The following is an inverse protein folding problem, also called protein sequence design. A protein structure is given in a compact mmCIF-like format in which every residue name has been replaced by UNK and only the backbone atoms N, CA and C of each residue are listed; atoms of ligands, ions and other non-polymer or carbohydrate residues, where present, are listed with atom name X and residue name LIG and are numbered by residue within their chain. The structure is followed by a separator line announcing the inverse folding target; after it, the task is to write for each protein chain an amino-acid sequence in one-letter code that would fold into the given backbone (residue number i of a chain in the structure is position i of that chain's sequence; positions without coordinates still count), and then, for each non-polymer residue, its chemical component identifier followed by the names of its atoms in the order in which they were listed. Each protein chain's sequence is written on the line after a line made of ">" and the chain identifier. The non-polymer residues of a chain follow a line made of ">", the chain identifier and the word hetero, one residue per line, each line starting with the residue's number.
data_IF_331238942840
#
_entry.id   IF_331238942840
#
_cell.length_a   1.000
_cell.length_b   1.000
_cell.length_c   1.000
_cell.angle_alpha   90.00
_cell.angle_beta   90.00
_cell.angle_gamma   90.00
#
_symmetry.space_group_name_H-M   'P 1'
#
loop_
_entity.id
_entity.type
_entity.pdbx_description
1 polymer ?
#
# COMPACT_ATOMS: atom_id res chain seq x y z
N UNK A 1 25.34 -2.70 -9.19
CA UNK A 1 23.79 -1.55 -9.46
C UNK A 1 22.77 -2.42 -9.80
N UNK A 2 21.71 -2.29 -9.61
CA UNK A 2 20.46 -3.32 -10.31
C UNK A 2 19.95 -2.50 -11.08
N UNK A 3 20.16 -2.50 -12.22
CA UNK A 3 19.62 -2.05 -13.99
C UNK A 3 18.10 -1.45 -13.85
N UNK A 4 17.33 -1.96 -12.72
CA UNK A 4 15.87 -1.82 -12.35
C UNK A 4 15.24 -0.56 -12.54
N UNK A 5 16.40 0.08 -11.68
CA UNK A 5 16.15 1.94 -10.83
C UNK A 5 16.81 2.81 -12.07
N UNK A 6 17.10 2.48 -13.59
CA UNK A 6 17.73 3.19 -14.70
C UNK A 6 16.34 3.71 -15.54
N UNK A 7 15.32 2.96 -15.74
CA UNK A 7 14.00 3.36 -16.29
C UNK A 7 13.23 4.12 -15.29
N UNK A 8 12.83 5.50 -15.93
CA UNK A 8 12.03 6.33 -14.82
C UNK A 8 10.61 5.68 -14.94
N UNK A 9 10.31 4.96 -15.75
CA UNK A 9 9.22 4.26 -15.85
C UNK A 9 8.65 3.54 -14.97
N UNK A 10 9.34 2.77 -14.19
CA UNK A 10 9.26 1.39 -13.85
C UNK A 10 9.11 1.61 -12.17
N UNK A 11 9.04 3.14 -11.93
CA UNK A 11 9.02 3.62 -10.31
C UNK A 11 8.29 4.63 -10.16
N UNK A 12 7.14 4.01 -9.31
CA UNK A 12 5.77 4.52 -9.32
C UNK A 12 5.85 5.32 -7.79
N UNK A 13 5.98 6.54 -7.72
CA UNK A 13 6.07 7.40 -6.01
C UNK A 13 4.02 7.77 -5.82
N UNK A 14 3.98 7.33 -4.50
CA UNK A 14 2.76 7.77 -4.45
C UNK A 14 2.28 9.40 -4.33
N UNK A 15 1.40 9.87 -4.82
CA UNK A 15 0.98 11.50 -5.02
C UNK A 15 0.25 11.67 -2.99
N UNK A 16 0.70 12.96 -3.44
CA UNK A 16 0.02 13.83 -2.04
C UNK A 16 -1.15 13.58 -1.97
N UNK A 17 -2.08 13.32 -2.89
CA UNK A 17 -3.39 12.74 -2.20
C UNK A 17 -3.82 11.31 -1.62
N UNK A 18 -2.68 10.71 -2.22
CA UNK A 18 -2.22 8.97 -1.50
C UNK A 18 -1.83 9.58 -0.45
N UNK A 19 -0.87 10.02 0.36
CA UNK A 19 -0.77 10.06 1.43
C UNK A 19 -1.84 10.64 2.06
N UNK A 20 -2.39 11.10 1.79
CA UNK A 20 -3.81 11.95 2.56
C UNK A 20 -4.72 10.65 2.84
N UNK A 21 -4.71 9.35 2.01
CA UNK A 21 -5.77 8.45 1.72
C UNK A 21 -5.33 7.25 2.64
N UNK A 22 -4.11 7.22 2.70
CA UNK A 22 -3.28 6.34 3.70
C UNK A 22 -3.76 6.66 5.10
N UNK A 23 -3.70 8.09 5.24
CA UNK A 23 -3.67 8.53 6.88
C UNK A 23 -5.39 7.99 7.40
N UNK A 24 -5.86 8.03 6.44
CA UNK A 24 -7.46 7.69 6.36
C UNK A 24 -7.86 6.34 6.62
N UNK A 25 -7.11 5.72 5.48
CA UNK A 25 -7.08 4.52 6.07
C UNK A 25 -6.49 3.40 7.12
N UNK A 26 -5.45 3.78 7.31
CA UNK A 26 -4.96 3.60 8.72
C UNK A 26 -5.26 3.51 9.69
N UNK A 27 -6.21 4.80 9.83
CA UNK A 27 -7.33 5.43 11.10
C UNK A 27 -8.54 4.24 10.83
N UNK A 28 -8.57 3.75 9.68
CA UNK A 28 -10.05 2.92 9.67
C UNK A 28 -9.45 1.13 10.23
N UNK A 29 -7.91 1.04 10.10
CA UNK A 29 -7.77 -0.32 10.25
C UNK A 29 -7.41 -0.67 11.94
N UNK A 30 -6.60 0.03 12.18
CA UNK A 30 -6.35 0.38 13.62
C UNK A 30 -7.47 0.92 14.68
N UNK A 31 -8.57 1.31 14.12
CA UNK A 31 -9.94 0.86 14.79
C UNK A 31 -10.72 -0.37 14.76
N UNK A 32 -10.17 -1.03 13.62
CA UNK A 32 -10.68 -2.51 13.55
C UNK A 32 -9.82 -3.83 13.78
N UNK A 33 -8.61 -3.31 13.81
CA UNK A 33 -7.71 -4.42 14.64
C UNK A 33 -7.05 -4.21 15.68
N UNK A 34 -6.43 -2.67 16.08
CA UNK A 34 -5.28 -2.43 17.04
C UNK A 34 -4.60 -1.78 16.44
N UNK A 35 -3.49 -1.00 17.30
CA UNK A 35 -2.38 -0.45 16.72
C UNK A 35 -1.41 -0.83 17.69
N UNK A 36 -0.05 -1.34 16.86
CA UNK A 36 1.38 -1.53 17.56
C UNK A 36 1.88 -1.01 16.75
N UNK A 37 3.04 -0.30 17.56
CA UNK A 37 3.57 0.90 16.90
C UNK A 37 4.59 0.10 15.69
N UNK A 38 5.39 -1.34 16.08
CA UNK A 38 6.02 -1.63 14.64
C UNK A 38 5.39 -2.23 13.72
N UNK A 39 3.47 -2.36 13.77
CA UNK A 39 2.15 -2.54 12.97
C UNK A 39 2.35 -1.31 12.21
N UNK A 40 2.47 0.13 12.67
CA UNK A 40 2.27 1.81 12.04
C UNK A 40 2.89 1.64 10.53
N UNK A 41 3.95 1.68 10.83
CA UNK A 41 5.29 1.49 10.25
C UNK A 41 5.32 0.93 8.31
N UNK A 42 5.18 -0.48 9.05
CA UNK A 42 4.73 -1.57 8.33
C UNK A 42 3.77 -1.25 7.31
N UNK A 43 2.39 -1.03 8.08
CA UNK A 43 1.02 -1.22 7.46
C UNK A 43 1.06 0.48 6.42
N UNK A 44 0.62 1.23 6.89
CA UNK A 44 1.55 2.67 5.72
C UNK A 44 2.27 2.44 4.75
N UNK A 45 3.01 1.99 4.20
CA UNK A 45 4.15 1.41 3.62
C UNK A 45 3.30 0.15 2.98
N UNK A 46 2.49 -0.57 3.25
CA UNK A 46 1.49 -1.23 2.50
C UNK A 46 0.41 -0.69 2.01
N UNK A 47 -0.15 -0.12 2.69
CA UNK A 47 -1.28 0.95 2.38
C UNK A 47 -0.51 1.76 1.36
N UNK A 48 0.49 2.71 0.91
CA UNK A 48 0.86 3.03 0.16
C UNK A 48 1.70 2.33 -1.26
N UNK A 49 1.14 1.50 -1.35
CA UNK A 49 1.96 0.23 -2.36
C UNK A 49 0.70 0.43 -2.82
N UNK A 50 -0.06 -0.13 -2.33
CA UNK A 50 -1.61 -0.57 -2.69
C UNK A 50 -2.29 0.84 -3.65
N UNK A 51 -2.37 1.85 -2.68
CA UNK A 51 -3.08 2.82 -3.41
C UNK A 51 -1.62 3.43 -4.77
N UNK A 52 -0.52 3.16 -5.02
CA UNK A 52 0.27 3.61 -5.67
C UNK A 52 0.16 2.53 -7.26
N UNK A 53 -0.75 0.96 -6.79
CA UNK A 53 -0.66 -0.33 -7.35
C UNK A 53 -1.83 0.67 -8.44
N UNK A 54 -2.96 0.94 -7.68
CA UNK A 54 -4.64 1.41 -7.65
C UNK A 54 -4.15 2.90 -9.03
N UNK A 55 -3.41 3.73 -8.60
CA UNK A 55 -3.19 5.04 -9.38
C UNK A 55 -2.88 4.33 -10.95
N UNK A 56 -2.05 3.43 -10.74
CA UNK A 56 -1.70 3.17 -12.33
C UNK A 56 -2.21 2.33 -12.94
N UNK A 57 -3.55 1.31 -12.37
CA UNK A 57 -4.25 0.37 -12.87
C UNK A 57 -3.39 -0.92 -12.45
N UNK A 58 -2.22 -1.26 -12.02
CA UNK A 58 -1.69 -2.30 -11.58
C UNK A 58 -1.92 -2.98 -10.89
N UNK A 59 -1.51 -4.37 -10.81
CA UNK A 59 -1.85 -5.61 -9.43
C UNK A 59 -0.81 -5.26 -8.44
N UNK A 60 -0.81 -5.57 -7.01
CA UNK A 60 0.36 -5.71 -6.05
C UNK A 60 0.37 -7.56 -5.95
N UNK A 61 1.56 -7.36 -6.04
CA UNK A 61 2.17 -8.45 -5.83
C UNK A 61 3.22 -8.80 -4.55
N UNK A 62 2.56 -9.82 -3.82
CA UNK A 62 3.03 -9.70 -2.39
C UNK A 62 3.35 -11.12 -1.50
N UNK A 63 4.25 -11.65 -0.48
CA UNK A 63 4.02 -12.52 0.12
C UNK A 63 3.38 -12.30 1.63
N UNK A 64 3.10 -10.56 1.32
CA UNK A 64 2.13 -10.45 3.03
C UNK A 64 0.87 -10.42 2.19
N UNK A 65 0.17 -11.55 1.98
CA UNK A 65 -0.90 -11.47 1.38
C UNK A 65 -2.05 -11.47 2.57
N UNK A 66 -2.08 -11.31 3.85
CA UNK A 66 -2.77 -11.02 5.12
C UNK A 66 -3.25 -10.15 5.50
N UNK A 67 -2.00 -8.90 4.92
CA UNK A 67 -2.19 -7.31 5.38
C UNK A 67 -3.03 -7.28 4.12
N UNK A 68 -2.65 -7.31 3.12
CA UNK A 68 -3.12 -6.28 1.82
C UNK A 68 -4.90 -7.03 2.05
N UNK A 69 -4.86 -8.04 2.52
CA UNK A 69 -6.41 -8.40 2.42
C UNK A 69 -6.99 -7.58 3.31
N UNK A 70 -6.26 -7.28 4.24
CA UNK A 70 -7.16 -6.51 5.31
C UNK A 70 -6.81 -5.16 5.07
N UNK A 71 -5.80 -4.31 3.75
CA UNK A 71 -6.26 -3.27 3.13
C UNK A 71 -7.19 -3.11 2.00
N UNK A 72 -7.68 -4.11 1.11
CA UNK A 72 -8.33 -4.55 0.34
C UNK A 72 -9.82 -4.33 0.94
N UNK A 73 -10.27 -4.23 2.16
CA UNK A 73 -11.26 -4.26 2.42
C UNK A 73 -11.82 -2.33 2.63
N UNK A 74 -10.99 -1.73 2.60
CA UNK A 74 -10.65 0.08 2.84
C UNK A 74 -10.16 0.31 1.36
N UNK A 75 -9.87 -0.12 0.52
CA UNK A 75 -8.95 0.48 -0.92
C UNK A 75 -9.63 -0.47 -1.99
N UNK A 76 -9.86 -0.71 -2.91
CA UNK A 76 -9.98 -1.35 -4.32
C UNK A 76 -8.65 -1.13 -5.00
N UNK A 77 -8.35 -2.55 -5.41
CA UNK A 77 -7.22 -2.31 -5.86
C UNK A 77 -7.20 -3.94 -6.11
N UNK A 78 -6.16 -4.41 -7.32
CA UNK A 78 -5.69 -5.55 -7.86
C UNK A 78 -4.50 -6.19 -6.84
N UNK A 79 -4.97 -7.54 -6.78
CA UNK A 79 -3.97 -8.31 -5.57
C UNK A 79 -3.97 -9.98 -6.28
N UNK A 80 -2.89 -10.39 -6.52
CA UNK A 80 -1.79 -11.49 -7.03
C UNK A 80 -1.30 -12.27 -5.62
N UNK A 81 -1.80 -13.11 -5.34
CA UNK A 81 -1.29 -13.79 -4.20
C UNK A 81 -0.87 -15.32 -4.10
#
# INVERSE_FOLDING_TARGET
>A
MYKAFYEPQRVVAPSSADWQTAGKVIAKLGRKYGFEDRFLSKIQNDVLIALSARQIGASVITNNTKDFLKIKEFVNFNLIA
#
